data_IF_309089525455
#
_entry.id   IF_309089525455
#
_cell.length_a   1.000
_cell.length_b   1.000
_cell.length_c   1.000
_cell.angle_alpha   90.00
_cell.angle_beta   90.00
_cell.angle_gamma   90.00
#
_symmetry.space_group_name_H-M   'P 1'
#
loop_
_entity.id
_entity.type
_entity.pdbx_description
1 polymer ?
#
# COMPACT_ATOMS: atom_id res chain seq x y z
N UNK A 1 15.55 -26.58 11.59
CA UNK A 1 16.27 -26.12 11.78
C UNK A 1 16.47 -26.12 9.89
N UNK A 2 16.40 -27.04 9.42
CA UNK A 2 16.89 -27.23 8.24
C UNK A 2 15.64 -26.35 7.09
N UNK A 3 14.63 -25.56 7.11
CA UNK A 3 13.76 -25.15 6.44
C UNK A 3 14.02 -23.49 6.89
N UNK A 4 15.48 -23.34 7.50
CA UNK A 4 15.97 -21.97 7.39
C UNK A 4 16.98 -21.93 7.28
N UNK A 5 17.98 -22.76 6.95
CA UNK A 5 19.29 -23.32 6.40
C UNK A 5 19.33 -22.81 5.02
N UNK A 6 19.38 -21.82 4.07
CA UNK A 6 19.91 -21.47 2.99
C UNK A 6 19.53 -19.75 2.65
N UNK A 7 19.71 -19.99 1.69
CA UNK A 7 19.52 -18.19 0.91
C UNK A 7 18.23 -17.39 1.38
N UNK A 8 18.75 -16.46 1.99
CA UNK A 8 17.57 -15.36 2.82
C UNK A 8 17.35 -14.22 2.01
N UNK A 9 18.46 -14.44 0.99
CA UNK A 9 18.42 -12.96 0.33
C UNK A 9 17.14 -12.39 -0.30
N UNK A 10 16.33 -13.22 -0.83
CA UNK A 10 15.11 -12.92 -1.79
C UNK A 10 14.19 -12.90 -0.65
N UNK A 11 14.22 -13.91 0.42
CA UNK A 11 12.84 -13.34 1.50
C UNK A 11 12.76 -11.49 1.89
N UNK A 12 14.28 -11.50 2.06
CA UNK A 12 14.66 -9.85 3.00
C UNK A 12 14.66 -8.89 1.42
N UNK A 13 14.29 -9.14 0.42
CA UNK A 13 14.59 -8.02 -0.42
C UNK A 13 13.38 -7.30 -0.64
N UNK A 14 13.74 -6.13 -0.60
CA UNK A 14 12.07 -5.26 -0.57
C UNK A 14 11.51 -5.48 -2.24
N UNK A 15 10.33 -5.84 -2.29
CA UNK A 15 9.41 -5.52 -3.61
C UNK A 15 8.66 -4.36 -3.51
N UNK A 16 9.09 -4.05 -4.89
CA UNK A 16 8.06 -2.87 -5.09
C UNK A 16 6.15 -2.97 -5.90
N UNK A 17 5.22 -3.03 -5.18
CA UNK A 17 3.84 -3.39 -5.56
C UNK A 17 3.85 -2.14 -5.65
N UNK A 18 2.50 -2.14 -6.79
CA UNK A 18 1.66 -1.34 -7.19
C UNK A 18 0.48 -1.11 -7.49
N UNK A 19 -0.43 -0.64 -6.13
CA UNK A 19 -2.10 -0.24 -6.60
C UNK A 19 -2.31 1.22 -7.10
N UNK A 20 -3.48 1.11 -7.53
CA UNK A 20 -4.31 2.20 -7.82
C UNK A 20 -5.67 2.52 -7.17
N UNK A 21 -5.70 3.21 -6.93
CA UNK A 21 -6.95 3.89 -5.69
C UNK A 21 -8.37 3.97 -6.76
N UNK A 22 -8.21 4.36 -7.68
CA UNK A 22 -9.36 4.46 -9.06
C UNK A 22 -10.00 2.65 -9.34
N UNK A 23 -9.00 2.02 -9.75
CA UNK A 23 -9.60 0.38 -10.24
C UNK A 23 -10.26 -0.41 -9.25
N UNK A 24 -11.35 -0.93 -9.50
CA UNK A 24 -12.16 -1.98 -9.62
C UNK A 24 -11.26 -2.88 -8.73
N UNK A 25 -11.38 -3.12 -7.43
CA UNK A 25 -10.88 -4.28 -6.73
C UNK A 25 -11.60 -5.59 -6.54
N UNK A 26 -11.64 -6.89 -6.56
CA UNK A 26 -12.28 -7.83 -6.54
C UNK A 26 -12.63 -8.07 -4.90
N UNK A 27 -11.44 -8.81 -4.21
CA UNK A 27 -11.51 -9.22 -3.15
C UNK A 27 -11.76 -7.97 -2.11
N UNK A 28 -11.10 -6.49 -2.05
CA UNK A 28 -10.87 -5.64 -0.89
C UNK A 28 -12.38 -4.69 -0.74
N UNK A 29 -13.59 -4.69 -2.02
CA UNK A 29 -14.56 -3.87 -1.96
C UNK A 29 -15.37 -4.11 -0.91
N UNK A 30 -16.34 -3.89 -0.75
CA UNK A 30 -17.89 -4.29 -0.31
C UNK A 30 -18.61 -4.85 -0.96
N UNK A 31 -18.92 -4.32 -2.24
CA UNK A 31 -19.45 -5.19 -3.42
C UNK A 31 -18.31 -5.42 -4.68
N UNK A 32 -18.00 -6.97 -4.45
CA UNK A 32 -16.74 -7.34 -5.16
C UNK A 32 -17.26 -7.29 -6.55
N UNK A 33 -15.75 -6.69 -7.44
CA UNK A 33 -15.63 -6.23 -8.58
C UNK A 33 -16.78 -5.33 -9.35
N UNK A 34 -17.16 -4.46 -8.00
CA UNK A 34 -17.80 -3.23 -8.71
C UNK A 34 -17.32 -2.01 -8.43
N UNK A 35 -16.65 -1.59 -7.12
CA UNK A 35 -16.27 -0.47 -6.52
C UNK A 35 -14.69 -1.07 -6.23
N UNK A 36 -13.87 0.31 -6.15
CA UNK A 36 -12.59 0.72 -5.47
C UNK A 36 -12.63 -0.02 -4.06
N UNK A 37 -11.19 -0.11 -3.57
CA UNK A 37 -10.96 -0.21 -2.46
C UNK A 37 -11.41 0.92 -1.59
N UNK A 38 -12.46 1.25 -0.43
CA UNK A 38 -12.38 2.19 0.00
C UNK A 38 -11.36 2.00 1.19
N UNK A 39 -11.23 3.99 1.45
CA UNK A 39 -9.73 4.22 2.26
C UNK A 39 -9.18 3.08 3.55
N UNK A 40 -10.15 3.20 4.38
CA UNK A 40 -10.04 2.09 5.67
C UNK A 40 -9.13 0.91 4.72
N UNK A 41 -10.05 0.08 3.84
CA UNK A 41 -9.62 -1.47 3.76
C UNK A 41 -8.38 -1.18 2.80
N UNK A 42 -8.19 -0.05 2.23
CA UNK A 42 -6.96 0.20 1.16
C UNK A 42 -5.72 -0.04 2.29
N UNK A 43 -5.85 0.83 2.75
CA UNK A 43 -4.88 1.38 4.50
C UNK A 43 -4.39 0.33 4.82
N UNK A 44 -5.73 -0.39 5.39
CA UNK A 44 -5.54 -1.94 5.99
C UNK A 44 -5.20 -2.76 5.48
N UNK A 45 -5.01 -2.84 3.80
CA UNK A 45 -3.78 -3.98 3.38
C UNK A 45 -2.82 -3.59 3.06
N UNK A 46 -2.49 -2.09 2.48
CA UNK A 46 -0.83 -1.36 2.58
C UNK A 46 0.05 -1.57 3.81
N UNK A 47 -0.85 -1.43 4.83
CA UNK A 47 -0.43 -1.39 6.58
C UNK A 47 0.54 -2.67 6.73
N UNK A 48 -0.33 -4.43 6.05
CA UNK A 48 0.10 -5.23 6.10
C UNK A 48 1.34 -5.97 5.30
N UNK A 49 1.46 -5.39 4.19
CA UNK A 49 2.68 -4.80 2.95
C UNK A 49 3.81 -4.58 3.72
N UNK A 50 3.36 -3.26 4.07
CA UNK A 50 4.40 -2.54 5.00
C UNK A 50 5.14 -2.88 5.90
N UNK A 51 4.41 -3.76 6.66
CA UNK A 51 5.14 -4.56 7.88
C UNK A 51 5.77 -5.60 7.13
N UNK A 52 5.65 -6.23 6.50
CA UNK A 52 6.11 -7.50 5.63
C UNK A 52 5.01 -8.83 6.20
N UNK A 53 3.84 -8.47 6.73
CA UNK A 53 2.86 -9.53 7.20
C UNK A 53 2.78 -10.92 6.92
N UNK A 54 2.55 -10.35 5.30
CA UNK A 54 2.51 -11.35 4.02
C UNK A 54 3.75 -12.30 3.28
N UNK A 55 5.30 -12.42 4.24
CA UNK A 55 6.15 -12.82 3.64
C UNK A 55 5.85 -13.78 4.87
N UNK A 56 6.27 -15.37 4.80
CA UNK A 56 6.08 -16.31 5.97
C UNK A 56 7.58 -16.09 6.75
N UNK A 57 8.29 -15.37 6.39
CA UNK A 57 9.73 -15.15 7.33
C UNK A 57 9.31 -13.96 7.87
N UNK A 58 7.80 -13.55 8.47
CA UNK A 58 7.76 -11.70 9.04
C UNK A 58 8.20 -12.08 10.21
N UNK A 59 9.05 -11.30 11.07
CA UNK A 59 8.88 -11.13 12.28
C UNK A 59 8.94 -9.63 12.87
N UNK A 60 8.15 -9.39 14.06
CA UNK A 60 7.76 -8.05 14.03
C UNK A 60 9.19 -7.17 14.84
N UNK A 61 10.02 -7.63 14.99
CA UNK A 61 11.55 -7.20 15.31
C UNK A 61 12.25 -6.54 14.05
N UNK A 62 12.07 -7.53 13.22
CA UNK A 62 12.61 -7.11 11.98
C UNK A 62 11.78 -5.99 10.74
N UNK A 63 12.64 -5.43 10.18
CA UNK A 63 12.18 -4.78 8.83
C UNK A 63 12.38 -5.23 8.08
N UNK A 64 11.40 -6.07 7.49
CA UNK A 64 11.38 -7.36 6.47
C UNK A 64 10.04 -6.49 5.51
N UNK A 65 9.38 -5.11 5.56
CA UNK A 65 8.41 -4.95 4.71
C UNK A 65 8.95 -4.50 3.09
N UNK A 66 7.76 -4.23 2.63
CA UNK A 66 8.18 -4.09 1.45
C UNK A 66 7.71 -2.35 0.74
N UNK A 67 7.88 -1.59 -0.24
CA UNK A 67 7.21 -0.31 -1.41
C UNK A 67 5.99 -0.73 -1.55
N UNK A 68 5.23 0.33 -1.33
CA UNK A 68 3.74 0.10 -1.83
C UNK A 68 3.99 1.21 -3.14
N UNK A 69 3.28 1.14 -4.34
CA UNK A 69 3.44 2.78 -5.11
C UNK A 69 1.34 2.66 -5.14
N UNK A 70 0.66 3.62 -4.63
CA UNK A 70 -0.09 3.66 -4.63
C UNK A 70 -0.83 5.24 -6.10
N UNK A 71 -1.48 4.93 -6.54
CA UNK A 71 -1.83 5.75 -7.62
C UNK A 71 -3.30 6.07 -8.05
N UNK A 72 -3.35 7.27 -8.48
CA UNK A 72 -5.01 8.09 -8.59
C UNK A 72 -5.55 8.09 -7.40
N UNK A 73 -4.88 8.68 -6.21
CA UNK A 73 -5.01 8.90 -4.87
C UNK A 73 -6.33 10.58 -5.14
N UNK A 74 -6.48 11.14 -5.99
CA UNK A 74 -7.30 11.56 -5.97
C UNK A 74 -8.86 11.22 -6.28
N UNK A 75 -8.61 10.15 -6.45
CA UNK A 75 -10.32 9.31 -7.23
C UNK A 75 -10.46 8.36 -5.79
N UNK A 76 -9.72 8.24 -4.64
CA UNK A 76 -9.89 7.70 -3.20
C UNK A 76 -12.04 7.42 -2.77
N UNK A 77 -12.02 6.28 -3.12
CA UNK A 77 -13.50 5.57 -2.32
C UNK A 77 -13.65 6.11 -0.95
N UNK A 78 -14.61 7.23 -0.64
CA UNK A 78 -14.90 7.33 0.49
C UNK A 78 -16.64 7.54 0.67
N UNK A 79 -16.68 6.34 0.97
CA UNK A 79 -18.37 6.39 1.64
C UNK A 79 -18.83 7.09 2.62
N UNK A 80 -20.24 7.32 2.20
CA UNK A 80 -21.33 8.34 3.12
C UNK A 80 -20.66 9.52 2.57
N UNK A 81 -21.04 10.70 3.89
CA UNK A 81 -20.70 11.87 3.91
C UNK A 81 -19.36 12.30 4.91
N UNK A 82 -18.47 10.99 4.44
CA UNK A 82 -17.27 11.16 5.35
C UNK A 82 -15.96 12.43 4.72
N UNK A 83 -16.48 12.42 3.50
CA UNK A 83 -15.80 13.20 2.90
C UNK A 83 -15.35 14.94 3.40
N UNK A 84 -16.96 15.49 4.07
CA UNK A 84 -17.14 16.97 4.53
C UNK A 84 -16.78 16.81 5.70
N UNK A 85 -17.50 15.45 6.56
CA UNK A 85 -17.81 15.64 7.82
C UNK A 85 -16.62 15.14 8.93
N UNK A 86 -15.67 14.21 7.71
CA UNK A 86 -14.50 13.51 9.23
C UNK A 86 -13.36 14.70 9.13
N UNK A 87 -13.14 15.24 10.29
CA UNK A 87 -12.57 16.19 10.85
C UNK A 87 -10.70 15.74 11.36
N UNK A 88 -9.84 16.05 11.06
CA UNK A 88 -8.57 15.88 11.42
C UNK A 88 -8.04 16.52 12.14
N UNK A 89 -7.90 16.52 13.52
CA UNK A 89 -7.31 17.10 14.32
C UNK A 89 -5.54 17.63 14.79
N UNK A 90 -5.32 18.37 14.85
CA UNK A 90 -3.84 18.79 15.24
C UNK A 90 -3.31 19.61 16.34
N UNK A 91 -3.57 19.10 17.36
CA UNK A 91 -3.40 19.79 18.80
C UNK A 91 -2.09 20.03 18.51
N UNK A 92 -1.75 21.40 19.38
CA UNK A 92 -0.51 21.96 19.98
C UNK A 92 -0.66 21.79 21.21
N UNK A 93 0.57 21.05 21.72
CA UNK A 93 0.93 21.76 24.04
C UNK A 93 0.63 23.24 24.26
N UNK A 94 -0.01 24.36 23.45
CA UNK A 94 -0.66 25.97 23.61
C UNK A 94 -1.79 25.24 23.99
N UNK A 95 -2.68 26.01 25.15
CA UNK A 95 -4.44 25.79 25.33
C UNK A 95 -4.92 26.96 24.19
N UNK A 96 -6.16 26.28 23.82
CA UNK A 96 -6.99 26.58 22.57
C UNK A 96 -6.23 26.67 21.40
N UNK A 97 -4.96 26.40 21.19
CA UNK A 97 -4.47 26.20 19.48
C UNK A 97 -4.70 25.12 19.44
N UNK A 98 -6.19 24.31 19.21
CA UNK A 98 -6.42 23.46 18.36
C UNK A 98 -6.85 23.62 17.04
N UNK A 99 -6.02 23.36 15.95
CA UNK A 99 -6.59 23.14 14.19
C UNK A 99 -7.51 21.65 14.04
N UNK A 100 -8.17 21.96 13.48
CA UNK A 100 -8.98 21.33 12.98
C UNK A 100 -9.18 21.12 11.49
N UNK A 101 -9.43 20.39 10.58
CA UNK A 101 -9.55 20.70 9.15
C UNK A 101 -10.49 19.29 8.62
N UNK A 102 -11.55 19.56 7.78
CA UNK A 102 -11.96 18.61 6.97
C UNK A 102 -11.61 17.71 6.39
N UNK A 103 -11.62 16.53 5.58
CA UNK A 103 -11.32 15.70 4.87
C UNK A 103 -10.95 16.33 3.38
N UNK A 104 -11.93 16.95 2.63
CA UNK A 104 -11.93 17.66 1.83
C UNK A 104 -11.17 18.83 1.88
N UNK A 105 -11.28 19.97 2.76
CA UNK A 105 -10.04 20.56 2.70
C UNK A 105 -8.66 20.29 2.96
N UNK A 106 -8.21 19.37 3.50
CA UNK A 106 -7.04 18.52 3.62
C UNK A 106 -6.83 17.78 2.18
N UNK A 107 -7.40 17.11 1.12
CA UNK A 107 -7.61 16.75 0.02
C UNK A 107 -7.12 18.18 -1.23
N UNK A 108 -7.51 19.16 -1.16
CA UNK A 108 -7.75 20.51 -1.56
C UNK A 108 -6.17 20.55 -0.98
N UNK A 109 -5.63 21.00 -0.18
CA UNK A 109 -4.43 21.11 0.34
C UNK A 109 -3.32 20.69 -0.11
N UNK A 110 -3.40 19.19 0.39
CA UNK A 110 -2.60 18.21 0.48
C UNK A 110 -2.40 16.75 -0.23
N UNK A 111 -3.86 16.87 -0.95
CA UNK A 111 -4.17 15.89 -1.79
C UNK A 111 -4.44 14.61 -1.16
N UNK A 112 -5.37 14.05 -1.59
CA UNK A 112 -5.80 12.45 -1.22
C UNK A 112 -4.26 11.54 -0.82
N UNK A 113 -3.45 11.37 -1.13
CA UNK A 113 -2.39 10.89 -0.68
C UNK A 113 -1.85 11.26 0.95
N UNK A 114 -1.82 12.50 1.45
CA UNK A 114 -1.95 12.87 2.52
C UNK A 114 -3.19 12.29 3.33
N UNK A 115 -4.56 12.04 3.07
CA UNK A 115 -5.68 11.63 3.57
C UNK A 115 -5.20 9.60 3.76
N UNK A 116 -4.84 9.23 2.22
CA UNK A 116 -4.00 7.96 2.74
C UNK A 116 -2.92 8.01 3.71
N UNK A 117 -1.67 8.40 3.52
CA UNK A 117 -0.61 8.49 4.33
C UNK A 117 -1.33 8.49 6.00
N UNK A 118 -2.04 9.00 6.09
CA UNK A 118 -2.51 9.67 7.46
C UNK A 118 -3.77 8.43 8.23
N UNK A 119 -4.57 7.44 7.25
CA UNK A 119 -5.11 6.47 7.57
C UNK A 119 -4.26 5.12 7.63
N UNK A 120 -2.83 4.94 6.76
CA UNK A 120 -1.83 3.71 7.24
C UNK A 120 -1.20 3.96 8.25
N UNK A 121 -0.80 5.11 8.43
CA UNK A 121 -0.11 5.78 9.67
C UNK A 121 -1.01 5.34 11.15
N UNK A 122 -2.25 5.40 10.87
CA UNK A 122 -3.04 4.80 12.20
C UNK A 122 -2.70 3.60 12.01
N UNK A 123 -2.82 2.80 11.34
CA UNK A 123 -2.67 1.34 11.42
C UNK A 123 -1.21 0.53 11.57
N UNK A 124 -0.46 1.36 11.32
CA UNK A 124 0.58 0.89 11.43
C UNK A 124 1.39 1.20 13.09
N UNK A 125 1.77 -0.26 14.31
CA UNK A 125 2.36 -0.66 15.39
C UNK A 125 3.18 0.80 15.74
N UNK A 126 2.61 1.30 17.06
CA UNK A 126 3.47 2.54 17.65
C UNK A 126 4.83 2.50 18.15
N UNK A 127 5.87 1.88 17.31
CA UNK A 127 7.44 1.87 17.16
C UNK A 127 8.36 2.50 16.83
N UNK A 128 9.35 2.54 16.71
CA UNK A 128 10.80 3.45 15.76
C UNK A 128 10.65 2.88 14.66
N UNK A 129 10.25 1.73 14.05
CA UNK A 129 10.07 1.21 12.95
C UNK A 129 9.01 1.61 11.80
N UNK A 130 8.02 2.33 12.71
CA UNK A 130 6.38 3.38 12.49
C UNK A 130 7.14 3.44 11.24
N UNK A 131 8.45 5.10 11.07
CA UNK A 131 8.24 5.75 10.33
C UNK A 131 8.98 5.02 9.27
N UNK A 132 10.00 4.56 9.35
CA UNK A 132 10.28 3.50 7.96
C UNK A 132 9.38 2.94 7.41
N UNK A 133 8.74 2.23 8.15
CA UNK A 133 7.70 1.80 7.56
C UNK A 133 6.56 2.64 6.72
N UNK A 134 6.14 3.78 7.17
CA UNK A 134 5.21 4.60 6.73
C UNK A 134 6.32 5.21 5.00
N UNK A 135 7.48 6.11 5.43
CA UNK A 135 8.26 6.04 4.60
C UNK A 135 8.44 5.05 2.99
N UNK A 136 8.03 4.10 3.01
CA UNK A 136 8.01 3.41 1.61
C UNK A 136 6.74 3.48 1.03
N UNK A 137 5.68 4.13 1.89
CA UNK A 137 4.30 4.07 0.82
C UNK A 137 4.80 5.63 0.19
N UNK A 138 4.34 4.98 -1.03
CA UNK A 138 4.60 6.58 -2.19
C UNK A 138 3.05 6.68 -2.62
N UNK A 139 2.17 7.57 -2.64
CA UNK A 139 1.06 7.80 -3.08
C UNK A 139 1.20 8.94 -3.65
N UNK A 140 0.91 8.81 -4.66
CA UNK A 140 0.49 9.68 -6.05
C UNK A 140 -0.80 10.28 -6.31
N UNK A 141 -0.88 11.47 -6.47
CA UNK A 141 -2.62 12.24 -7.11
C UNK A 141 -3.23 11.06 -8.78
N UNK A 142 -2.27 10.89 -9.35
CA UNK A 142 -2.43 10.59 -10.85
C UNK A 142 -1.93 9.22 -11.03
N UNK A 143 -1.70 9.25 -12.45
CA UNK A 143 -0.82 7.82 -12.81
C UNK A 143 0.56 8.01 -13.06
N UNK A 144 0.90 9.70 -12.73
CA UNK A 144 2.32 9.70 -12.89
C UNK A 144 3.10 9.11 -11.82
N UNK A 145 4.36 8.66 -12.23
CA UNK A 145 5.10 8.61 -10.96
C UNK A 145 6.85 8.20 -11.57
N UNK A 146 7.44 8.34 -10.45
CA UNK A 146 9.03 8.37 -10.56
C UNK A 146 9.19 6.60 -10.97
N UNK A 147 8.78 5.49 -9.99
CA UNK A 147 8.92 4.93 -9.39
C UNK A 147 8.11 3.24 -10.69
N UNK A 148 8.33 3.82 -12.06
CA UNK A 148 7.47 2.91 -13.44
C UNK A 148 8.53 1.57 -13.42
N UNK A 149 9.78 1.87 -13.45
CA UNK A 149 10.96 1.08 -13.75
C UNK A 149 11.41 0.33 -12.61
N UNK A 150 10.88 0.46 -11.27
CA UNK A 150 11.39 -0.51 -9.72
C UNK A 150 10.24 -1.63 -9.86
N UNK A 151 8.59 -1.04 -10.41
CA UNK A 151 7.82 -2.23 -10.10
C UNK A 151 8.37 -3.71 -10.30
N UNK A 152 7.43 -4.97 -9.71
CA UNK A 152 7.74 -6.34 -10.05
C UNK A 152 7.49 -6.35 -11.01
N UNK A 153 8.17 -7.59 -11.86
CA UNK A 153 7.73 -7.78 -13.31
C UNK A 153 8.09 -9.48 -13.20
N UNK A 154 7.26 -10.22 -14.17
CA UNK A 154 7.40 -11.24 -14.20
C UNK A 154 7.38 -11.37 -16.25
N UNK A 155 8.37 -11.59 -16.38
CA UNK A 155 8.80 -12.23 -17.82
C UNK A 155 8.68 -10.55 -18.79
N UNK A 156 9.04 -9.42 -17.79
CA UNK A 156 9.20 -7.87 -17.99
C UNK A 156 7.35 -7.32 -18.27
N UNK A 157 6.71 -8.00 -17.82
CA UNK A 157 5.21 -7.90 -17.58
C UNK A 157 4.95 -7.29 -16.36
N UNK A 158 4.88 -6.02 -16.02
CA UNK A 158 4.34 -5.49 -14.91
C UNK A 158 3.69 -6.17 -13.82
N UNK A 159 2.96 -6.43 -12.12
CA UNK A 159 1.92 -7.22 -12.04
C UNK A 159 0.67 -5.66 -11.82
N UNK A 160 -0.21 -6.85 -12.29
CA UNK A 160 -1.88 -5.90 -12.38
C UNK A 160 -2.12 -5.21 -13.74
N UNK A 161 -1.25 -5.80 -14.69
CA UNK A 161 -1.07 -4.99 -16.28
C UNK A 161 -1.51 -5.91 -16.91
N UNK A 162 -2.71 -6.44 -17.79
CA UNK A 162 -2.77 -7.25 -18.02
C UNK A 162 -1.81 -8.30 -18.91
N UNK A 163 -2.69 -9.69 -18.97
CA UNK A 163 -1.34 -10.83 -18.65
C UNK A 163 0.10 -11.28 -17.69
N UNK A 164 -0.24 -9.90 -17.22
CA UNK A 164 0.57 -10.82 -16.12
C UNK A 164 0.71 -12.35 -15.32
N UNK A 165 -0.32 -12.98 -15.40
CA UNK A 165 -0.81 -14.19 -14.84
C UNK A 165 -0.24 -15.16 -15.80
N UNK A 166 -0.73 -14.83 -17.04
CA UNK A 166 -0.37 -15.97 -17.99
C UNK A 166 1.75 -15.89 -18.11
N UNK A 167 2.45 -15.14 -17.73
CA UNK A 167 3.88 -14.76 -17.96
C UNK A 167 4.41 -16.22 -16.83
N UNK A 168 3.46 -15.33 -15.23
CA UNK A 168 4.09 -16.08 -14.44
C UNK A 168 3.74 -17.77 -14.75
N UNK A 169 2.69 -18.34 -15.21
CA UNK A 169 2.46 -19.43 -15.64
C UNK A 169 3.70 -20.31 -16.36
N UNK A 170 3.63 -19.71 -17.20
CA UNK A 170 4.75 -19.79 -18.16
C UNK A 170 6.22 -20.20 -17.55
N UNK A 171 6.40 -19.38 -16.91
CA UNK A 171 7.75 -19.44 -16.40
C UNK A 171 7.80 -20.88 -15.32
N UNK A 172 6.67 -20.70 -14.80
CA UNK A 172 6.40 -22.05 -13.55
C UNK A 172 6.44 -23.46 -14.78
N UNK A 173 5.80 -23.65 -16.14
CA UNK A 173 5.51 -24.78 -16.49
C UNK A 173 7.01 -25.27 -17.05
N UNK A 174 8.14 -23.99 -17.52
CA UNK A 174 9.30 -24.68 -17.67
C UNK A 174 10.35 -24.70 -16.96
N UNK A 175 10.24 -24.20 -15.43
CA UNK A 175 11.18 -24.85 -14.31
C UNK A 175 10.13 -25.95 -13.98
N UNK A 176 9.32 -26.83 -14.41
CA UNK A 176 8.65 -28.52 -14.14
C UNK A 176 9.15 -28.99 -14.98
N UNK A 177 10.03 -28.70 -16.20
CA UNK A 177 10.86 -29.52 -17.18
C UNK A 177 12.18 -29.83 -16.35
N UNK A 178 12.80 -29.01 -15.39
CA UNK A 178 13.95 -29.25 -15.06
C UNK A 178 14.00 -30.08 -13.94
N UNK A 179 12.51 -30.58 -13.05
CA UNK A 179 12.62 -31.26 -12.13
C UNK A 179 12.48 -32.71 -12.29
#
# INVERSE_FOLDING_TARGET
MSQHVGLTRLAYSRVWHHVSAAAVHPTLASQPGTTPPSLGRLASRIAVILMGKHKPTFDPSTDCGDYVVVTNCAALLITGRKKWQKKYYKPTTRPGSLKAITMDVLMEKLGGSEVLRKAVNGMLPKNRLRDKRLARLKAFEGDSHPYKKNLIRFGGVVVGTEGWQKAVQTIRLNDKQRI
#
